data_IF_710357036032
#
_entry.id   IF_710357036032
#
_cell.length_a   1.000
_cell.length_b   1.000
_cell.length_c   1.000
_cell.angle_alpha   90.00
_cell.angle_beta   90.00
_cell.angle_gamma   90.00
#
_symmetry.space_group_name_H-M   'P 1'
#
loop_
_entity.id
_entity.type
_entity.pdbx_description
1 polymer ?
#
# COMPACT_ATOMS: atom_id res chain seq x y z
N UNK A 1 -21.18 12.70 -35.95
CA UNK A 1 -20.48 12.37 -37.62
C UNK A 1 -19.09 12.47 -36.96
N UNK A 2 -18.39 11.15 -37.32
CA UNK A 2 -16.99 10.88 -37.26
C UNK A 2 -16.81 10.39 -35.99
N UNK A 3 -16.36 9.00 -35.67
CA UNK A 3 -16.19 7.85 -36.00
C UNK A 3 -15.50 7.94 -37.44
N UNK A 4 -14.14 8.63 -38.15
CA UNK A 4 -13.26 8.26 -38.70
C UNK A 4 -12.18 8.36 -39.63
N UNK A 5 -11.51 8.76 -38.10
CA UNK A 5 -10.04 9.18 -38.32
C UNK A 5 -9.02 8.71 -37.82
N UNK A 6 -8.39 7.43 -38.04
CA UNK A 6 -7.55 6.83 -37.41
C UNK A 6 -7.34 5.15 -38.20
N UNK A 7 -8.00 5.13 -39.09
CA UNK A 7 -7.87 3.87 -40.07
C UNK A 7 -6.63 3.88 -41.62
N UNK A 8 -6.08 4.50 -41.39
CA UNK A 8 -5.06 4.58 -42.47
C UNK A 8 -3.13 4.07 -42.44
N UNK A 9 -2.58 4.42 -41.30
CA UNK A 9 -1.58 4.09 -41.07
C UNK A 9 -0.67 2.53 -40.63
N UNK A 10 -1.65 1.47 -41.07
CA UNK A 10 -1.27 0.11 -40.59
C UNK A 10 -1.20 -0.25 -42.22
N UNK A 11 -0.60 -0.18 -43.37
CA UNK A 11 -0.67 -0.97 -44.52
C UNK A 11 0.56 -0.49 -45.19
N UNK A 12 1.88 -0.17 -44.73
CA UNK A 12 3.02 -0.41 -45.10
C UNK A 12 3.94 -0.58 -44.17
N UNK A 13 4.53 -2.26 -43.66
CA UNK A 13 5.45 -2.56 -43.30
C UNK A 13 5.56 -3.71 -42.87
N UNK A 14 6.10 -4.81 -43.93
CA UNK A 14 6.01 -6.15 -44.13
C UNK A 14 7.46 -6.22 -43.65
N UNK A 15 7.88 -7.37 -42.36
CA UNK A 15 8.33 -7.50 -41.47
C UNK A 15 8.38 -7.94 -40.56
N UNK A 16 8.95 -9.06 -39.79
CA UNK A 16 9.05 -9.75 -38.98
C UNK A 16 7.74 -9.90 -37.57
N UNK A 17 7.43 -11.33 -37.61
CA UNK A 17 6.70 -11.95 -36.21
C UNK A 17 7.19 -12.21 -34.83
N UNK A 18 8.36 -11.56 -35.47
CA UNK A 18 9.42 -12.15 -33.88
C UNK A 18 10.22 -10.75 -32.90
N UNK A 19 9.41 -10.01 -33.28
CA UNK A 19 9.71 -8.66 -32.47
C UNK A 19 8.78 -8.42 -31.16
N UNK A 20 7.52 -9.15 -31.13
CA UNK A 20 6.38 -9.13 -30.36
C UNK A 20 6.59 -9.94 -28.96
N UNK A 21 7.71 -11.28 -29.08
CA UNK A 21 7.52 -11.99 -27.88
C UNK A 21 8.62 -11.47 -26.82
N UNK A 22 9.73 -10.44 -26.87
CA UNK A 22 11.03 -9.81 -26.36
C UNK A 22 10.04 -8.89 -25.79
N UNK A 23 8.91 -7.92 -26.11
CA UNK A 23 8.24 -7.26 -25.70
C UNK A 23 7.28 -7.55 -24.73
N UNK A 24 6.59 -8.67 -24.50
CA UNK A 24 6.16 -9.63 -23.68
C UNK A 24 6.84 -9.66 -22.39
N UNK A 25 7.95 -10.23 -22.62
CA UNK A 25 9.16 -10.48 -21.34
C UNK A 25 9.42 -8.95 -20.55
N UNK A 26 8.98 -8.23 -21.03
CA UNK A 26 9.75 -6.98 -20.13
C UNK A 26 8.57 -6.41 -19.14
N UNK A 27 6.92 -6.98 -19.68
CA UNK A 27 5.86 -6.59 -19.07
C UNK A 27 5.57 -7.37 -18.11
N UNK A 28 5.84 -9.10 -18.02
CA UNK A 28 6.54 -10.07 -16.65
C UNK A 28 7.22 -9.82 -15.88
N UNK A 29 8.17 -9.09 -16.39
CA UNK A 29 9.38 -8.31 -14.92
C UNK A 29 8.60 -7.17 -14.26
N UNK A 30 7.34 -6.81 -14.12
CA UNK A 30 6.99 -5.81 -13.56
C UNK A 30 5.92 -6.16 -12.46
N UNK A 31 5.87 -7.86 -12.40
CA UNK A 31 4.89 -8.44 -12.04
C UNK A 31 5.83 -9.52 -10.83
N UNK A 32 6.93 -9.32 -10.96
CA UNK A 32 7.93 -9.92 -10.19
C UNK A 32 8.45 -9.01 -8.78
N UNK A 33 8.22 -7.73 -8.93
CA UNK A 33 7.94 -7.33 -7.22
C UNK A 33 6.67 -8.00 -6.52
N UNK A 34 6.65 -9.12 -6.06
CA UNK A 34 6.01 -9.79 -4.91
C UNK A 34 6.17 -7.99 -4.36
N UNK A 35 4.59 -7.80 -4.28
CA UNK A 35 3.64 -7.28 -3.18
C UNK A 35 3.44 -7.96 -2.32
N UNK A 36 4.17 -8.20 -1.38
CA UNK A 36 4.35 -9.15 -0.84
C UNK A 36 2.53 -9.54 0.13
N UNK A 37 2.82 -11.05 0.07
CA UNK A 37 1.30 -11.63 0.13
C UNK A 37 1.26 -10.86 1.67
N UNK A 38 0.59 -9.71 2.08
CA UNK A 38 0.44 -9.48 3.05
C UNK A 38 -0.85 -10.35 3.93
N UNK A 39 0.22 -11.32 4.33
CA UNK A 39 0.09 -12.54 5.45
C UNK A 39 -0.44 -11.60 6.94
N UNK A 40 -1.43 -10.43 6.52
CA UNK A 40 -2.17 -10.12 7.84
C UNK A 40 -2.22 -11.21 8.73
N UNK A 41 -1.71 -11.54 9.65
CA UNK A 41 -1.90 -12.60 11.10
C UNK A 41 -3.59 -11.88 11.46
N UNK A 42 -3.98 -13.62 11.29
CA UNK A 42 -5.38 -13.61 11.75
C UNK A 42 -5.84 -13.11 12.86
N UNK A 43 -5.35 -12.40 13.44
CA UNK A 43 -5.59 -11.63 15.00
C UNK A 43 -4.77 -10.26 14.90
N UNK A 44 -4.88 -9.49 14.33
CA UNK A 44 -4.49 -7.82 14.33
C UNK A 44 -5.28 -7.34 15.40
N UNK A 45 -4.26 -7.08 16.36
CA UNK A 45 -4.72 -6.12 18.03
C UNK A 45 -4.14 -4.51 17.77
N UNK A 46 -3.41 -4.53 17.45
CA UNK A 46 -2.64 -3.27 17.51
C UNK A 46 -2.07 -2.59 16.20
N UNK A 47 -2.63 -1.63 15.68
CA UNK A 47 -2.28 -0.90 14.78
C UNK A 47 -1.83 0.50 15.22
N UNK A 48 -0.33 0.64 14.69
CA UNK A 48 0.50 2.01 14.93
C UNK A 48 0.55 2.77 13.52
N UNK A 49 0.42 3.95 13.92
CA UNK A 49 0.69 5.23 12.55
C UNK A 49 1.47 5.96 13.47
N UNK A 50 3.00 5.81 12.43
CA UNK A 50 4.00 6.27 12.82
C UNK A 50 4.71 7.34 12.03
N UNK A 51 5.35 8.65 12.36
CA UNK A 51 6.08 9.00 11.59
C UNK A 51 7.39 9.93 12.44
N UNK A 52 8.12 10.62 12.13
CA UNK A 52 9.29 10.96 12.86
C UNK A 52 8.68 11.95 14.32
N UNK A 53 7.89 12.69 14.13
CA UNK A 53 7.67 13.44 15.41
C UNK A 53 6.39 13.16 16.00
N UNK A 54 5.84 11.55 15.71
CA UNK A 54 4.47 11.23 16.24
C UNK A 54 3.43 12.13 16.54
N UNK A 55 3.43 13.19 16.10
CA UNK A 55 2.18 14.22 16.74
C UNK A 55 1.45 15.25 15.25
N UNK A 56 1.85 14.59 13.57
CA UNK A 56 1.52 15.24 12.48
C UNK A 56 0.74 14.33 12.13
N UNK A 57 1.14 13.99 10.68
CA UNK A 57 0.18 13.29 9.70
C UNK A 57 -0.21 11.75 10.39
N UNK A 58 0.49 11.60 11.30
CA UNK A 58 0.45 10.16 12.27
C UNK A 58 -0.83 10.16 12.61
N UNK A 59 -1.25 11.61 13.55
CA UNK A 59 -2.49 11.27 14.31
C UNK A 59 -3.97 11.94 13.83
N UNK A 60 -3.57 12.45 12.59
CA UNK A 60 -4.79 12.84 11.48
C UNK A 60 -5.07 10.88 10.90
N UNK A 61 -4.20 10.25 10.38
CA UNK A 61 -3.98 9.21 9.69
C UNK A 61 -4.61 8.14 10.66
N UNK A 62 -4.04 8.10 11.65
CA UNK A 62 -4.90 7.09 13.02
C UNK A 62 -5.82 7.75 13.61
N UNK A 63 -6.60 8.57 13.58
CA UNK A 63 -7.79 9.23 13.58
C UNK A 63 -8.82 8.46 12.32
N UNK A 64 -8.52 8.74 11.25
CA UNK A 64 -9.17 8.19 10.04
C UNK A 64 -9.60 6.78 9.99
N UNK A 65 -8.10 6.05 10.47
CA UNK A 65 -8.27 4.57 10.44
C UNK A 65 -8.85 4.08 11.51
N UNK A 66 -8.75 4.62 12.86
CA UNK A 66 -9.75 4.38 13.84
C UNK A 66 -11.04 4.51 13.96
N UNK A 67 -11.63 5.70 13.05
CA UNK A 67 -13.06 5.60 12.70
C UNK A 67 -13.74 4.85 11.70
N UNK A 68 -12.37 4.03 10.49
CA UNK A 68 -12.59 2.55 9.84
C UNK A 68 -13.25 1.89 10.23
N UNK A 69 -12.20 1.21 11.27
CA UNK A 69 -12.32 0.11 12.07
C UNK A 69 -13.44 -0.11 13.07
N UNK A 70 -13.57 1.13 13.55
CA UNK A 70 -14.37 0.96 14.39
C UNK A 70 -16.13 0.73 13.46
N UNK A 71 -16.47 1.36 12.33
CA UNK A 71 -17.33 1.93 11.91
C UNK A 71 -17.88 -0.07 11.10
N UNK A 72 -16.21 -0.73 10.55
CA UNK A 72 -16.50 -1.76 10.43
C UNK A 72 -17.15 -3.04 11.70
N UNK A 73 -16.59 -2.77 12.88
CA UNK A 73 -17.15 -3.45 13.83
C UNK A 73 -15.82 -4.11 14.56
N UNK A 74 -14.90 -4.10 13.90
CA UNK A 74 -13.77 -4.35 14.08
C UNK A 74 -12.94 -3.86 15.55
N UNK A 75 -12.52 -4.83 16.22
CA UNK A 75 -11.90 -4.49 18.14
C UNK A 75 -10.83 -4.27 17.74
N UNK A 76 -10.12 -3.49 16.82
CA UNK A 76 -8.51 -3.04 16.67
C UNK A 76 -8.35 -2.01 17.38
N UNK A 77 -7.48 -2.01 18.13
CA UNK A 77 -6.71 -1.20 18.73
C UNK A 77 -5.75 0.01 17.49
N UNK A 78 -5.68 1.32 17.71
CA UNK A 78 -5.25 2.26 16.67
C UNK A 78 -4.56 3.56 17.53
N UNK A 79 -2.95 3.54 17.47
CA UNK A 79 -2.28 4.33 18.23
C UNK A 79 -1.56 4.94 17.52
N UNK A 80 -0.98 6.40 17.50
CA UNK A 80 -0.08 7.24 16.53
C UNK A 80 1.19 7.25 17.58
N UNK A 81 2.61 7.00 17.43
CA UNK A 81 3.88 6.74 18.03
C UNK A 81 5.06 7.66 16.90
N UNK A 82 5.56 8.04 17.50
CA UNK A 82 7.05 8.28 16.72
C UNK A 82 7.85 7.43 16.46
N UNK A 83 8.88 7.12 15.19
CA UNK A 83 9.12 5.85 14.68
C UNK A 83 9.85 4.98 15.53
N UNK A 84 10.22 5.57 16.47
CA UNK A 84 11.51 5.04 17.83
C UNK A 84 10.57 4.78 18.85
N UNK A 85 9.88 4.74 19.06
CA UNK A 85 8.68 4.98 19.44
C UNK A 85 7.62 3.77 19.70
N UNK A 86 7.59 3.01 18.22
CA UNK A 86 7.09 1.75 17.97
C UNK A 86 6.92 0.80 18.96
N UNK A 87 6.19 0.25 19.57
CA UNK A 87 6.20 -0.46 20.42
C UNK A 87 5.84 -2.15 19.79
N UNK A 88 7.36 -2.98 20.20
CA UNK A 88 7.62 -4.26 19.78
C UNK A 88 5.99 -5.37 19.19
N UNK A 89 5.30 -5.14 19.82
CA UNK A 89 3.94 -5.59 20.06
C UNK A 89 2.85 -4.97 18.72
N UNK A 90 3.21 -4.15 18.09
CA UNK A 90 2.54 -3.70 17.22
C UNK A 90 2.58 -4.74 16.14
N UNK A 91 1.16 -4.96 15.79
CA UNK A 91 1.20 -5.84 14.15
C UNK A 91 1.06 -5.61 13.19
N UNK A 92 0.71 -4.15 13.01
CA UNK A 92 1.03 -3.17 11.68
C UNK A 92 1.37 -1.79 12.03
N UNK A 93 2.18 -1.65 11.28
CA UNK A 93 2.57 -0.40 11.33
C UNK A 93 2.36 0.97 9.98
N UNK A 94 1.96 1.66 10.12
CA UNK A 94 1.68 2.69 9.24
C UNK A 94 2.46 3.47 9.05
N UNK A 95 3.39 3.95 8.07
CA UNK A 95 4.28 5.09 7.62
C UNK A 95 4.16 5.19 6.54
N UNK A 96 4.65 6.76 6.17
CA UNK A 96 5.65 7.20 4.81
C UNK A 96 5.86 6.81 4.19
N UNK A 97 6.19 5.97 2.74
CA UNK A 97 7.35 5.85 2.10
C UNK A 97 8.23 5.94 2.01
N UNK A 98 9.24 7.53 2.95
CA UNK A 98 10.26 7.91 3.04
C UNK A 98 10.52 7.33 4.53
N UNK A 99 9.95 7.20 5.17
CA UNK A 99 10.20 6.67 6.42
C UNK A 99 10.11 5.23 6.32
N UNK A 100 9.21 4.42 5.90
CA UNK A 100 9.13 2.95 5.62
C UNK A 100 10.59 2.26 6.13
N UNK A 101 11.64 2.72 5.77
CA UNK A 101 12.89 1.52 5.88
C UNK A 101 13.23 2.03 7.45
N UNK A 102 13.45 3.29 8.32
CA UNK A 102 13.34 3.29 9.65
C UNK A 102 11.78 2.43 10.30
N UNK A 103 11.29 2.28 9.73
CA UNK A 103 9.93 1.86 10.35
C UNK A 103 10.12 0.27 10.92
N UNK A 104 10.87 -0.17 9.48
CA UNK A 104 10.99 -1.84 9.63
C UNK A 104 12.57 -2.18 10.60
N UNK A 105 13.48 -1.41 10.46
CA UNK A 105 14.22 -1.48 11.65
C UNK A 105 14.32 -1.26 13.11
N UNK A 106 12.79 -0.24 13.06
CA UNK A 106 12.57 -0.18 14.50
C UNK A 106 11.70 -1.26 15.07
N UNK A 107 10.59 -1.45 14.26
CA UNK A 107 10.15 -2.98 14.49
C UNK A 107 10.18 -3.81 13.29
N UNK A 108 10.68 -4.82 12.95
CA UNK A 108 11.22 -5.83 11.73
C UNK A 108 9.86 -7.22 12.20
N UNK A 109 9.48 -7.14 13.44
CA UNK A 109 8.91 -8.15 13.32
C UNK A 109 6.85 -7.81 12.70
N UNK A 110 6.85 -6.22 13.03
CA UNK A 110 5.46 -5.70 13.09
C UNK A 110 5.42 -5.92 10.74
N UNK A 111 4.07 -5.89 10.51
CA UNK A 111 3.96 -5.33 9.03
C UNK A 111 3.56 -4.54 8.89
N UNK A 112 4.85 -3.88 8.01
CA UNK A 112 4.91 -2.61 7.15
C UNK A 112 3.97 -2.24 6.03
N UNK A 113 3.15 -1.14 6.54
CA UNK A 113 2.88 -0.43 5.55
C UNK A 113 2.83 1.07 5.01
N UNK A 114 3.34 1.27 3.73
CA UNK A 114 3.83 2.29 3.31
C UNK A 114 2.83 3.33 2.51
N UNK A 115 2.62 4.54 3.08
CA UNK A 115 1.45 5.23 1.90
C UNK A 115 2.14 6.49 1.52
N UNK A 116 1.74 7.04 0.32
CA UNK A 116 2.59 8.09 -0.38
C UNK A 116 1.93 9.19 0.53
N UNK A 117 0.76 9.46 1.16
CA UNK A 117 -0.18 10.50 1.69
C UNK A 117 -1.07 10.02 2.73
N UNK A 118 -1.21 10.56 3.62
CA UNK A 118 -1.93 10.45 4.87
C UNK A 118 -3.72 10.78 4.61
N UNK A 119 -3.93 12.36 3.29
CA UNK A 119 -4.94 12.76 3.46
C UNK A 119 -5.81 12.09 2.40
N UNK A 120 -6.97 10.90 3.20
CA UNK A 120 -8.18 10.61 2.02
C UNK A 120 -7.42 9.65 0.70
N UNK A 121 -6.62 8.81 1.00
CA UNK A 121 -6.25 7.84 0.36
C UNK A 121 -7.40 6.58 0.66
N UNK A 122 -7.43 6.04 -0.54
CA UNK A 122 -8.79 4.33 -0.74
C UNK A 122 -7.57 3.71 0.07
N UNK A 123 -6.51 3.47 0.21
CA UNK A 123 -5.31 2.48 1.00
C UNK A 123 -5.72 1.95 2.15
N UNK A 124 -6.75 3.11 3.13
CA UNK A 124 -7.67 3.10 4.11
C UNK A 124 -8.64 2.07 4.24
N UNK A 125 -9.02 2.36 3.24
CA UNK A 125 -10.24 0.86 3.03
C UNK A 125 -9.69 -0.14 2.70
N UNK A 126 -8.88 -0.32 1.60
CA UNK A 126 -8.35 -1.82 1.18
C UNK A 126 -7.86 -2.38 2.59
N UNK A 127 -7.05 -1.56 3.88
CA UNK A 127 -6.63 -1.78 4.73
C UNK A 127 -7.89 -2.46 5.89
N UNK A 128 -9.16 -1.95 6.00
CA UNK A 128 -9.84 -2.50 6.53
C UNK A 128 -10.59 -3.34 5.79
N UNK A 129 -11.03 -3.76 4.47
CA UNK A 129 -11.76 -4.49 4.29
C UNK A 129 -10.78 -5.70 4.37
N UNK A 130 -9.34 -5.73 4.15
CA UNK A 130 -8.21 -6.86 4.35
C UNK A 130 -8.77 -7.36 5.87
N UNK A 131 -8.84 -6.17 6.87
CA UNK A 131 -8.60 -7.07 7.98
C UNK A 131 -10.28 -8.13 8.67
N UNK A 132 -11.38 -7.51 7.51
CA UNK A 132 -12.42 -7.84 7.79
C UNK A 132 -12.69 -9.13 7.22
N UNK A 133 -11.54 -9.69 6.48
CA UNK A 133 -12.24 -11.13 5.61
C UNK A 133 -11.31 -12.52 6.82
#
# INVERSE_FOLDING_TARGET
>A
VSFLVAGFFIKRGKGNDEELEEAKAKMVDLKGKESSVVKIAKNVKLIVVACDAGMGSSAMGASTLRKKVQNAGLDIKVINTAIEQIPAEADIVITQESLSSRAKNAAPNAEHISIGNFMGTPVYDEIVQKLKK
#
